data_IF_426208201836
#
_entry.id   IF_426208201836
#
_cell.length_a   1.000
_cell.length_b   1.000
_cell.length_c   1.000
_cell.angle_alpha   90.00
_cell.angle_beta   90.00
_cell.angle_gamma   90.00
#
_symmetry.space_group_name_H-M   'P 1'
#
loop_
_entity.id
_entity.type
_entity.pdbx_description
1 polymer ?
#
# COMPACT_ATOMS: atom_id res chain seq x y z
N UNK A 1 -19.29 -6.05 -66.41
CA UNK A 1 -18.83 -6.50 -65.37
C UNK A 1 -19.67 -7.48 -64.56
N UNK A 2 -19.57 -8.70 -64.46
CA UNK A 2 -20.85 -9.34 -63.70
C UNK A 2 -21.06 -9.40 -62.46
N UNK A 3 -22.77 -8.83 -61.64
CA UNK A 3 -22.46 -8.68 -60.35
C UNK A 3 -21.89 -9.39 -59.06
N UNK A 4 -21.56 -10.44 -59.68
CA UNK A 4 -21.03 -11.55 -58.16
C UNK A 4 -19.33 -10.50 -58.62
N UNK A 5 -18.71 -9.71 -59.12
CA UNK A 5 -17.50 -9.65 -59.32
C UNK A 5 -17.31 -8.01 -58.75
N UNK A 6 -18.10 -7.37 -59.08
CA UNK A 6 -18.66 -5.83 -58.37
C UNK A 6 -18.69 -6.79 -56.81
N UNK A 7 -19.07 -7.27 -56.28
CA UNK A 7 -20.29 -7.57 -54.79
C UNK A 7 -18.58 -8.40 -54.27
N UNK A 8 -17.39 -9.13 -54.94
CA UNK A 8 -16.39 -9.21 -54.15
C UNK A 8 -15.30 -8.18 -54.34
N UNK A 9 -14.70 -7.35 -55.39
CA UNK A 9 -14.12 -6.06 -55.08
C UNK A 9 -14.65 -5.24 -53.76
N UNK A 10 -15.92 -5.06 -53.84
CA UNK A 10 -16.41 -4.02 -52.27
C UNK A 10 -16.24 -4.83 -50.76
N UNK A 11 -16.56 -6.03 -51.10
CA UNK A 11 -15.53 -7.21 -49.89
C UNK A 11 -14.08 -6.63 -49.86
N UNK A 12 -13.74 -6.95 -50.59
CA UNK A 12 -12.16 -6.80 -50.03
C UNK A 12 -11.58 -5.56 -50.16
N UNK A 13 -12.06 -4.21 -50.23
CA UNK A 13 -12.00 -3.06 -50.26
C UNK A 13 -12.28 -2.54 -49.08
N UNK A 14 -13.12 -3.55 -48.44
CA UNK A 14 -14.10 -3.04 -46.67
C UNK A 14 -12.79 -3.73 -45.98
N UNK A 15 -12.63 -4.64 -46.19
CA UNK A 15 -11.10 -5.50 -45.75
C UNK A 15 -9.87 -5.08 -45.06
N UNK A 16 -8.98 -3.90 -46.14
CA UNK A 16 -8.27 -3.37 -46.24
C UNK A 16 -8.30 -2.21 -45.27
N UNK A 17 -9.53 -1.18 -45.16
CA UNK A 17 -9.65 0.07 -44.47
C UNK A 17 -10.16 -0.29 -43.02
N UNK A 18 -9.78 -1.31 -42.26
CA UNK A 18 -10.38 -1.43 -40.74
C UNK A 18 -8.76 -0.67 -40.67
N UNK A 19 -9.28 0.05 -39.89
CA UNK A 19 -8.25 1.46 -38.97
C UNK A 19 -7.50 0.13 -38.33
N UNK A 20 -6.30 0.17 -37.91
CA UNK A 20 -5.70 -0.71 -36.95
C UNK A 20 -6.07 0.44 -36.03
N UNK A 21 -7.05 -0.24 -34.75
CA UNK A 21 -7.00 0.15 -33.52
C UNK A 21 -5.99 -0.64 -32.64
N UNK A 22 -4.67 0.73 -32.67
CA UNK A 22 -3.49 0.71 -32.20
C UNK A 22 -4.23 0.89 -30.60
N UNK A 23 -3.90 0.55 -30.02
CA UNK A 23 -3.98 0.46 -28.43
C UNK A 23 -3.08 1.58 -28.11
N UNK A 24 -4.17 2.23 -27.55
CA UNK A 24 -3.35 3.52 -26.86
C UNK A 24 -2.12 3.31 -25.81
N UNK A 25 -0.71 4.02 -26.51
CA UNK A 25 0.16 3.69 -25.81
C UNK A 25 -0.06 4.06 -24.46
N UNK A 26 -0.13 2.34 -23.49
CA UNK A 26 -0.11 3.44 -21.85
C UNK A 26 0.89 4.00 -21.53
N UNK A 27 0.76 5.37 -20.80
CA UNK A 27 1.76 6.17 -20.31
C UNK A 27 2.00 5.90 -18.66
N UNK A 28 2.86 5.34 -18.02
CA UNK A 28 2.48 5.16 -16.64
C UNK A 28 2.90 6.40 -15.94
N UNK A 29 3.43 7.50 -16.53
CA UNK A 29 4.16 8.80 -15.89
C UNK A 29 5.64 8.25 -15.52
N UNK A 30 6.04 7.54 -15.52
CA UNK A 30 7.40 7.02 -15.33
C UNK A 30 8.32 7.55 -16.35
N UNK A 31 8.93 8.47 -16.18
CA UNK A 31 10.29 9.31 -16.90
C UNK A 31 11.63 8.02 -16.95
N UNK A 32 11.83 7.09 -16.03
CA UNK A 32 12.65 6.07 -15.99
C UNK A 32 14.11 6.19 -15.44
N UNK A 33 14.30 7.43 -14.64
CA UNK A 33 15.31 7.62 -14.14
C UNK A 33 15.36 6.81 -13.29
N UNK A 34 15.01 6.11 -12.60
CA UNK A 34 15.46 4.97 -11.23
C UNK A 34 15.78 3.94 -11.94
N UNK A 35 15.92 3.83 -13.10
CA UNK A 35 16.15 2.54 -13.62
C UNK A 35 15.37 0.85 -13.46
N UNK A 36 16.07 0.09 -14.00
CA UNK A 36 14.99 -1.28 -13.48
C UNK A 36 15.32 -1.33 -12.07
N UNK A 37 13.98 -2.23 -11.50
CA UNK A 37 14.01 -2.60 -9.87
C UNK A 37 14.15 -4.22 -10.38
N UNK A 38 15.03 -4.88 -10.22
CA UNK A 38 15.02 -6.16 -9.87
C UNK A 38 15.28 -7.24 -8.84
N UNK A 39 14.54 -7.71 -7.98
CA UNK A 39 14.34 -8.61 -6.99
C UNK A 39 15.67 -9.84 -6.89
N UNK A 40 15.61 -10.33 -8.15
CA UNK A 40 15.83 -11.70 -8.29
C UNK A 40 15.35 -12.96 -7.32
N UNK A 41 15.99 -13.79 -7.06
CA UNK A 41 15.84 -14.63 -5.78
C UNK A 41 15.80 -13.86 -3.96
N UNK A 42 16.47 -12.95 -4.68
CA UNK A 42 16.88 -12.27 -3.26
C UNK A 42 15.91 -11.29 -2.51
N UNK A 43 16.61 -10.52 -1.25
CA UNK A 43 15.65 -9.59 -1.25
C UNK A 43 16.41 -8.12 -1.05
N UNK A 44 15.35 -7.50 -1.64
CA UNK A 44 16.61 -6.02 -2.24
C UNK A 44 15.29 -4.84 -1.44
N UNK A 45 16.20 -4.08 -0.55
CA UNK A 45 15.26 -2.79 0.39
C UNK A 45 15.99 -1.66 -0.55
N UNK A 46 14.79 -0.76 -0.90
CA UNK A 46 14.82 0.67 -1.31
C UNK A 46 14.35 1.53 -0.24
N UNK A 47 15.42 2.40 -0.54
CA UNK A 47 14.97 3.43 0.16
C UNK A 47 14.02 4.66 -0.57
N UNK A 48 12.62 4.94 0.16
CA UNK A 48 11.65 5.53 -0.33
C UNK A 48 11.99 6.78 -1.09
N UNK A 49 12.06 7.57 -2.04
CA UNK A 49 11.91 9.05 -2.50
C UNK A 49 10.97 9.86 -1.64
N UNK A 50 11.79 11.04 -1.63
CA UNK A 50 10.64 12.08 -0.96
C UNK A 50 9.23 11.98 -1.48
N UNK A 51 8.95 12.24 -2.33
CA UNK A 51 7.52 12.18 -3.28
C UNK A 51 6.58 10.52 -3.37
N UNK A 52 7.06 9.23 -2.36
CA UNK A 52 7.06 8.07 -2.58
C UNK A 52 6.89 7.87 -3.87
N UNK A 53 7.62 8.24 -5.37
CA UNK A 53 7.72 7.52 -6.41
C UNK A 53 8.76 7.25 -6.96
N UNK A 54 8.57 6.05 -7.36
CA UNK A 54 9.47 5.39 -7.84
C UNK A 54 9.26 5.35 -9.69
N UNK A 55 10.21 5.93 -10.40
CA UNK A 55 10.35 6.03 -12.11
C UNK A 55 11.09 5.06 -12.36
N UNK A 56 10.73 3.66 -12.21
CA UNK A 56 12.02 2.53 -13.06
C UNK A 56 11.57 2.25 -14.24
N UNK A 57 12.67 1.81 -14.92
CA UNK A 57 12.15 1.82 -17.03
C UNK A 57 11.30 0.36 -16.53
N UNK A 58 11.54 -0.84 -15.44
CA UNK A 58 11.06 -2.08 -15.60
C UNK A 58 11.17 -2.70 -14.39
N UNK A 59 10.23 -3.34 -13.49
CA UNK A 59 9.86 -3.96 -12.36
C UNK A 59 10.05 -5.37 -12.56
N UNK A 60 10.95 -6.37 -11.76
CA UNK A 60 10.40 -7.74 -11.99
C UNK A 60 11.09 -8.03 -10.36
N UNK A 61 10.02 -8.67 -9.77
CA UNK A 61 9.88 -9.21 -8.53
C UNK A 61 10.06 -10.86 -8.84
N UNK A 62 11.04 -11.29 -8.75
CA UNK A 62 11.53 -12.53 -8.90
C UNK A 62 11.04 -13.71 -7.92
N UNK A 63 11.17 -14.97 -8.54
CA UNK A 63 10.27 -16.03 -7.47
C UNK A 63 11.46 -15.87 -6.26
N UNK A 64 10.58 -16.51 -5.08
CA UNK A 64 11.43 -16.40 -3.60
C UNK A 64 11.99 -15.12 -3.07
N UNK A 65 12.09 -14.22 -4.47
CA UNK A 65 12.21 -13.10 -3.71
C UNK A 65 11.52 -11.88 -3.59
N UNK A 66 12.27 -10.68 -2.61
CA UNK A 66 11.24 -9.79 -1.57
C UNK A 66 11.81 -8.59 -2.25
N UNK A 67 10.68 -7.76 -2.56
CA UNK A 67 11.34 -5.72 -2.21
C UNK A 67 10.36 -5.45 -1.83
N UNK A 68 11.44 -4.96 -0.52
CA UNK A 68 11.22 -3.98 0.57
C UNK A 68 11.33 -2.86 0.50
N UNK A 69 10.85 -1.99 1.20
CA UNK A 69 11.06 -0.29 1.30
C UNK A 69 11.23 -0.17 2.77
N UNK A 70 12.29 1.11 2.89
CA UNK A 70 12.43 2.08 4.36
C UNK A 70 11.62 3.16 3.58
N UNK A 71 10.80 3.44 4.95
CA UNK A 71 9.79 4.45 4.74
C UNK A 71 10.88 5.82 4.88
N UNK A 72 10.36 6.87 4.05
CA UNK A 72 10.66 8.16 4.22
C UNK A 72 10.63 9.18 5.46
N UNK A 73 10.63 10.28 5.55
CA UNK A 73 10.75 11.35 6.52
C UNK A 73 9.09 11.40 6.69
N UNK A 74 8.37 11.70 5.54
CA UNK A 74 7.02 11.92 5.57
C UNK A 74 6.14 10.86 5.51
N UNK A 75 6.99 9.43 5.47
CA UNK A 75 5.60 7.85 5.33
C UNK A 75 5.16 8.47 3.93
N UNK A 76 5.66 8.31 3.41
CA UNK A 76 4.81 8.28 2.40
C UNK A 76 4.26 7.15 1.88
N UNK A 77 2.45 6.77 1.02
CA UNK A 77 2.68 5.21 0.17
C UNK A 77 3.71 5.21 -1.10
N UNK A 78 3.62 4.11 -1.55
CA UNK A 78 4.95 3.72 -2.42
C UNK A 78 4.56 3.78 -3.82
N UNK A 79 4.70 4.48 -4.63
CA UNK A 79 4.06 4.41 -6.44
C UNK A 79 5.43 3.42 -6.88
N UNK A 80 4.72 2.57 -7.88
CA UNK A 80 5.82 2.12 -8.92
C UNK A 80 5.76 2.30 -10.21
N UNK A 81 6.28 3.17 -10.63
CA UNK A 81 6.00 3.68 -12.33
C UNK A 81 6.90 3.03 -13.39
N UNK A 82 6.35 1.91 -14.28
CA UNK A 82 7.64 1.63 -15.23
C UNK A 82 7.48 2.07 -16.34
N UNK A 83 8.11 2.10 -17.05
CA UNK A 83 8.06 2.52 -18.75
C UNK A 83 8.19 1.35 -19.40
N UNK A 84 8.61 -0.09 -19.36
CA UNK A 84 7.81 -1.24 -19.66
C UNK A 84 7.78 -1.70 -18.35
N UNK A 85 8.10 -3.24 -18.91
CA UNK A 85 7.10 -4.41 -17.92
C UNK A 85 7.15 -4.60 -16.74
N UNK A 86 6.34 -4.85 -15.88
CA UNK A 86 6.20 -5.20 -14.43
C UNK A 86 5.66 -6.65 -14.88
N UNK A 87 6.60 -7.36 -14.60
CA UNK A 87 6.63 -8.84 -13.46
C UNK A 87 6.31 -9.30 -11.82
N UNK A 88 5.80 -9.63 -11.99
CA UNK A 88 5.91 -10.19 -10.39
C UNK A 88 5.44 -11.74 -10.05
N UNK A 89 6.46 -12.58 -10.10
CA UNK A 89 6.52 -13.69 -10.88
C UNK A 89 6.99 -14.65 -9.10
N UNK A 90 6.38 -14.95 -8.63
CA UNK A 90 6.38 -15.83 -7.30
C UNK A 90 7.02 -15.06 -6.29
N UNK A 91 7.56 -13.79 -6.34
CA UNK A 91 8.08 -12.98 -5.44
C UNK A 91 6.95 -12.29 -4.41
N UNK A 92 7.54 -11.58 -3.36
CA UNK A 92 7.08 -10.76 -2.42
C UNK A 92 7.40 -9.06 -2.42
N UNK A 93 6.03 -8.19 -2.94
CA UNK A 93 5.97 -6.91 -2.10
C UNK A 93 5.80 -7.00 -0.97
N UNK A 94 7.07 -6.29 -0.06
CA UNK A 94 6.96 -6.04 1.42
C UNK A 94 6.78 -5.36 2.02
N UNK A 95 5.45 -4.27 2.25
CA UNK A 95 5.07 -3.01 3.01
C UNK A 95 5.19 -2.50 4.57
N UNK A 96 5.88 -4.35 5.29
CA UNK A 96 5.44 -4.29 6.72
C UNK A 96 6.19 -3.20 7.42
N UNK A 97 5.35 -2.77 8.00
CA UNK A 97 6.12 -2.01 9.30
C UNK A 97 7.04 -2.12 9.97
N UNK A 98 7.49 -2.03 11.44
CA UNK A 98 8.61 -2.76 12.47
C UNK A 98 7.17 -3.20 13.86
N UNK A 99 8.08 -3.83 14.59
CA UNK A 99 7.60 -4.33 15.41
C UNK A 99 8.18 -3.38 16.63
N UNK A 100 6.79 -2.89 17.70
CA UNK A 100 7.08 -2.15 18.71
C UNK A 100 7.85 -2.06 19.67
N UNK A 101 7.84 -1.94 21.09
CA UNK A 101 8.44 -2.33 22.21
C UNK A 101 7.81 -2.01 23.38
N UNK A 102 7.76 -2.79 24.70
CA UNK A 102 7.53 -2.05 25.79
C UNK A 102 7.53 -0.48 26.21
N UNK A 103 8.54 0.06 25.29
CA UNK A 103 9.03 1.10 25.14
C UNK A 103 8.62 2.43 23.80
N UNK A 104 8.35 1.39 22.59
CA UNK A 104 8.38 2.50 21.12
C UNK A 104 6.92 1.70 20.93
N UNK A 105 6.34 2.74 19.81
CA UNK A 105 4.85 2.39 19.21
C UNK A 105 5.43 0.95 17.85
N UNK A 106 4.44 0.54 17.53
CA UNK A 106 4.34 0.08 16.49
C UNK A 106 4.59 0.81 15.08
N UNK A 107 5.88 0.67 14.76
CA UNK A 107 5.97 1.59 13.50
C UNK A 107 5.10 0.93 12.46
N UNK A 108 4.86 1.64 11.22
CA UNK A 108 3.94 1.57 10.79
C UNK A 108 4.97 1.38 8.82
N UNK A 109 4.58 0.67 7.98
CA UNK A 109 5.05 0.48 6.52
C UNK A 109 4.85 1.67 6.24
N UNK A 110 5.26 1.79 5.19
CA UNK A 110 5.05 3.26 3.73
C UNK A 110 4.16 3.32 3.52
N UNK A 111 3.42 4.40 4.17
CA UNK A 111 2.13 4.92 3.79
C UNK A 111 1.00 4.86 4.51
N UNK A 112 1.41 4.27 5.74
CA UNK A 112 0.43 3.82 7.35
C UNK A 112 0.96 4.84 8.61
N UNK A 113 0.16 4.63 9.37
CA UNK A 113 0.51 5.29 10.45
C UNK A 113 0.73 4.39 11.86
N UNK A 114 1.83 4.65 12.32
CA UNK A 114 2.21 4.10 13.52
C UNK A 114 1.07 4.01 14.68
N UNK A 115 1.45 2.94 15.76
CA UNK A 115 0.85 2.65 16.47
C UNK A 115 0.69 3.24 17.87
N UNK A 116 -0.12 3.35 18.50
CA UNK A 116 0.07 4.38 20.22
C UNK A 116 1.11 3.69 20.30
N UNK A 117 1.68 4.31 21.87
CA UNK A 117 2.94 4.43 22.17
C UNK A 117 2.44 3.65 23.66
N UNK A 118 3.01 2.64 24.07
CA UNK A 118 2.95 1.48 25.60
C UNK A 118 2.52 2.23 26.45
N UNK A 119 1.62 1.84 27.63
CA UNK A 119 1.61 2.51 28.46
C UNK A 119 1.95 2.59 29.98
N UNK A 120 2.33 2.97 31.22
CA UNK A 120 3.39 2.62 31.97
C UNK A 120 2.31 2.60 33.51
N UNK A 121 3.34 2.41 34.82
CA UNK A 121 3.10 2.96 35.41
C UNK A 121 2.80 4.59 35.82
N UNK A 122 1.56 5.38 35.89
CA UNK A 122 1.57 7.02 36.07
C UNK A 122 1.10 7.16 34.41
N UNK A 123 1.50 6.53 33.51
CA UNK A 123 1.69 6.90 32.14
C UNK A 123 0.48 6.29 31.35
N UNK A 124 -0.72 6.83 30.59
CA UNK A 124 -1.28 6.23 29.93
C UNK A 124 -1.04 6.09 28.81
N UNK A 125 -1.56 4.72 28.31
CA UNK A 125 -1.18 4.41 26.50
C UNK A 125 -1.62 5.81 25.36
N UNK A 126 -0.78 5.42 24.50
CA UNK A 126 -1.21 6.23 23.72
C UNK A 126 -2.50 5.53 22.15
N UNK A 127 -3.36 7.06 21.58
CA UNK A 127 -3.58 6.64 20.37
C UNK A 127 -3.21 5.77 19.20
N UNK A 128 -3.40 5.31 18.59
CA UNK A 128 -3.48 5.19 16.62
C UNK A 128 -3.23 6.15 16.41
N UNK A 129 -1.92 6.51 15.60
CA UNK A 129 -1.93 7.89 14.83
C UNK A 129 -2.67 8.07 13.97
N UNK A 130 -3.27 7.05 13.06
CA UNK A 130 -4.40 7.60 11.90
C UNK A 130 -4.96 8.39 12.35
N UNK A 131 -6.33 8.34 11.16
CA UNK A 131 -7.21 9.20 11.34
C UNK A 131 -8.80 8.21 11.72
N UNK A 132 -8.42 7.34 11.62
CA UNK A 132 -9.33 6.25 12.26
C UNK A 132 -8.91 5.32 13.65
N UNK A 133 -7.48 5.64 13.84
CA UNK A 133 -6.62 5.45 14.91
C UNK A 133 -7.46 4.57 16.35
N UNK A 134 -6.88 3.24 16.66
CA UNK A 134 -7.45 3.16 17.94
C UNK A 134 -7.18 3.97 19.04
N UNK A 135 -8.03 4.05 20.00
CA UNK A 135 -7.24 4.37 21.40
C UNK A 135 -6.65 3.80 22.43
N UNK A 136 -5.76 4.49 22.66
CA UNK A 136 -4.85 3.58 24.14
C UNK A 136 -6.05 3.05 25.01
N UNK A 137 -5.42 2.24 25.97
CA UNK A 137 -5.85 1.77 27.04
C UNK A 137 -5.59 2.33 28.54
N UNK A 138 -6.22 2.58 29.42
CA UNK A 138 -6.67 3.23 30.83
C UNK A 138 -5.24 2.44 31.65
N UNK A 139 -4.46 3.38 32.57
CA UNK A 139 -3.13 3.12 32.55
C UNK A 139 -3.50 2.24 33.76
N UNK A 140 -4.49 1.70 34.19
CA UNK A 140 -4.15 1.14 35.75
C UNK A 140 -4.86 -0.92 35.64
N UNK A 141 -3.96 -1.93 35.29
CA UNK A 141 -4.14 -3.02 35.12
C UNK A 141 -4.14 -3.21 33.99
N UNK A 142 -3.51 -4.51 33.80
CA UNK A 142 -2.78 -5.63 32.62
C UNK A 142 -4.44 -5.92 31.42
N UNK A 143 -5.77 -5.43 31.66
CA UNK A 143 -6.60 -5.69 31.12
C UNK A 143 -7.21 -4.58 30.03
N UNK A 144 -6.79 -3.24 30.28
CA UNK A 144 -7.03 -1.99 29.58
C UNK A 144 -6.95 -1.83 28.20
N UNK A 145 -7.53 -2.82 27.54
CA UNK A 145 -7.50 -3.11 26.18
C UNK A 145 -7.65 -1.77 25.77
N UNK A 146 -6.83 -1.47 24.47
CA UNK A 146 -6.73 -0.68 23.62
C UNK A 146 -7.62 -1.16 22.54
N UNK A 147 -8.00 0.28 21.84
CA UNK A 147 -8.99 -0.18 20.52
C UNK A 147 -7.87 -0.78 19.27
N UNK A 148 -8.46 -1.80 18.47
CA UNK A 148 -8.23 -1.33 16.83
C UNK A 148 -8.48 -0.44 16.15
N UNK A 149 -7.97 -0.13 15.06
CA UNK A 149 -8.17 1.28 14.25
C UNK A 149 -9.07 0.75 13.60
N UNK A 150 -10.12 1.59 12.98
CA UNK A 150 -11.55 1.58 11.72
C UNK A 150 -11.09 2.21 10.23
N UNK A 151 -11.22 1.67 9.35
CA UNK A 151 -11.43 2.21 7.83
C UNK A 151 -12.87 1.47 7.33
N UNK A 152 -13.22 2.61 7.00
CA UNK A 152 -15.10 2.22 5.98
C UNK A 152 -15.86 1.50 7.30
N UNK A 153 -15.81 0.56 7.99
CA UNK A 153 -16.78 0.42 9.16
C UNK A 153 -15.72 0.08 10.54
N UNK A 154 -16.54 0.31 11.51
CA UNK A 154 -15.73 0.45 12.56
C UNK A 154 -15.05 -1.46 12.95
N UNK A 155 -14.32 -1.41 13.80
CA UNK A 155 -13.26 -2.40 14.46
C UNK A 155 -14.23 -3.24 15.20
N UNK A 156 -14.00 -4.76 15.02
CA UNK A 156 -14.47 -5.26 16.37
C UNK A 156 -13.47 -5.27 17.18
N UNK A 157 -11.91 -5.34 17.20
CA UNK A 157 -11.04 -5.09 18.15
C UNK A 157 -11.26 -4.12 19.14
N UNK A 158 -11.17 -4.58 20.14
CA UNK A 158 -10.96 -3.89 21.92
C UNK A 158 -12.13 -3.45 21.96
N UNK A 159 -12.54 -2.98 23.34
CA UNK A 159 -13.66 -2.12 23.64
C UNK A 159 -14.06 -1.21 23.12
N UNK A 160 -15.96 -0.97 22.76
CA UNK A 160 -16.66 -0.03 22.30
C UNK A 160 -15.78 1.54 22.38
N UNK A 161 -15.66 1.92 23.72
CA UNK A 161 -15.30 3.08 23.47
C UNK A 161 -13.83 3.47 23.28
N UNK A 162 -12.99 2.56 22.87
CA UNK A 162 -11.89 2.81 22.58
C UNK A 162 -11.97 2.59 21.30
N UNK A 163 -12.58 1.86 20.16
CA UNK A 163 -12.75 1.68 18.95
C UNK A 163 -12.40 2.75 18.28
N UNK A 164 -11.48 2.91 16.67
CA UNK A 164 -11.06 3.83 16.31
C UNK A 164 -12.19 4.61 15.86
N UNK A 165 -12.73 6.00 15.21
CA UNK A 165 -13.63 6.23 14.49
C UNK A 165 -13.30 5.61 12.82
N UNK A 166 -14.57 5.67 12.46
CA UNK A 166 -14.46 5.21 11.29
C UNK A 166 -14.37 6.80 10.36
N UNK A 167 -13.06 6.40 9.32
CA UNK A 167 -12.46 7.17 8.27
C UNK A 167 -12.88 6.28 6.88
N UNK A 168 -12.95 7.16 5.45
CA UNK A 168 -12.23 6.57 4.74
C UNK A 168 -13.87 5.88 4.00
N UNK A 169 -13.73 5.28 2.85
CA UNK A 169 -14.88 4.92 2.24
C UNK A 169 -14.57 3.22 1.83
N UNK A 170 -15.68 2.64 2.22
CA UNK A 170 -15.35 0.78 1.45
C UNK A 170 -15.51 0.80 -0.32
N UNK A 171 -15.90 1.85 -0.84
CA UNK A 171 -15.90 2.27 -2.09
C UNK A 171 -14.77 2.26 -2.84
N UNK A 172 -13.97 3.28 -2.09
CA UNK A 172 -12.21 3.60 -2.64
C UNK A 172 -11.24 2.57 -2.12
N UNK A 173 -10.30 2.32 -3.08
CA UNK A 173 -9.45 1.85 -3.02
C UNK A 173 -8.07 2.84 -1.83
N UNK A 174 -7.83 2.40 -0.35
CA UNK A 174 -7.09 3.39 0.72
C UNK A 174 -5.80 3.99 -0.55
N UNK A 175 -6.02 4.94 -0.45
CA UNK A 175 -4.60 5.91 -0.77
C UNK A 175 -4.14 6.43 -0.01
N UNK A 176 -4.26 5.96 1.25
CA UNK A 176 -3.46 5.80 3.13
C UNK A 176 -3.76 4.85 3.13
N UNK A 177 -2.43 4.41 3.95
CA UNK A 177 -2.22 2.98 4.20
C UNK A 177 -3.03 2.90 6.22
N UNK A 178 -2.58 1.43 6.87
CA UNK A 178 -3.22 1.38 8.18
C UNK A 178 -3.47 2.77 8.83
N UNK A 179 -4.42 2.54 10.40
CA UNK A 179 -4.42 3.90 11.17
C UNK A 179 -3.56 3.79 12.18
N UNK A 180 -3.18 2.76 12.26
CA UNK A 180 -2.46 1.65 13.84
C UNK A 180 -3.63 1.90 14.68
N UNK A 181 -3.47 0.84 15.69
CA UNK A 181 -3.84 0.70 16.83
C UNK A 181 -3.54 1.38 17.99
N UNK A 182 -4.52 1.05 18.77
CA UNK A 182 -4.00 1.99 20.40
C UNK A 182 -3.10 0.85 21.45
N UNK A 183 -2.16 2.14 21.86
CA UNK A 183 -1.18 0.52 22.97
C UNK A 183 -2.19 0.88 24.37
N UNK A 184 -1.71 -0.40 24.85
CA UNK A 184 -1.70 -1.05 26.22
C UNK A 184 -0.98 -0.53 27.10
N UNK A 185 -1.16 -1.49 28.66
CA UNK A 185 -0.02 -1.12 29.61
C UNK A 185 0.91 -2.25 29.30
N UNK A 186 2.18 -1.87 28.83
CA UNK A 186 3.28 -2.22 28.68
C UNK A 186 3.43 -2.80 27.04
N UNK A 187 2.45 -2.70 26.28
CA UNK A 187 2.16 -2.99 24.67
C UNK A 187 1.91 -2.17 24.32
N UNK A 188 2.59 -1.99 22.96
CA UNK A 188 2.63 -0.79 21.58
C UNK A 188 1.14 -0.94 20.97
N UNK A 189 0.90 -0.12 20.39
CA UNK A 189 -0.32 -0.59 19.50
C UNK A 189 0.58 -0.95 17.78
N UNK A 190 -0.04 -1.69 17.65
CA UNK A 190 0.05 -2.05 15.93
C UNK A 190 0.17 -0.84 15.13
N UNK A 191 1.14 -0.62 14.05
CA UNK A 191 1.54 0.54 12.89
C UNK A 191 0.57 -0.47 11.37
#
# INVERSE_FOLDING_TARGET
>A
MNPKTTLLAVLAALAVGAPHVQAQAFRSGSDGSYGPIDTGSGTLTLDVPPDGIFHATTITVGSGGRLRFRRNALNTPVYLLATGDVTINGGTIDVSGGRGSAFTPGLAGPGGFDGGAPGSVGLAAGDGRGPGGGKGGTATDGDAEAGGASYATITTDGPVAQRGATYGSPLLLPIVGGSGGGGAAGDPGWG
#
